data_IF_466971221506
#
_entry.id   IF_466971221506
#
_cell.length_a   1.000
_cell.length_b   1.000
_cell.length_c   1.000
_cell.angle_alpha   90.00
_cell.angle_beta   90.00
_cell.angle_gamma   90.00
#
_symmetry.space_group_name_H-M   'P 1'
#
loop_
_entity.id
_entity.type
_entity.pdbx_description
1 polymer ?
#
# COMPACT_ATOMS: atom_id res chain seq x y z
N UNK A 1 11.64 20.10 -5.28
CA UNK A 1 11.02 19.12 -4.51
C UNK A 1 11.17 18.55 -3.55
N UNK A 2 10.10 18.59 -2.37
CA UNK A 2 10.68 18.09 -1.40
C UNK A 2 10.54 16.61 -1.20
N UNK A 3 11.64 15.97 -0.46
CA UNK A 3 11.63 14.54 -0.36
C UNK A 3 11.32 14.26 0.53
N UNK A 4 10.28 13.38 1.01
CA UNK A 4 9.85 12.80 2.73
C UNK A 4 9.69 11.51 2.49
N UNK A 5 9.64 10.73 3.19
CA UNK A 5 10.31 9.59 4.10
C UNK A 5 9.47 9.05 5.33
N UNK A 6 9.13 7.87 5.49
CA UNK A 6 8.88 7.42 6.93
C UNK A 6 9.86 6.91 7.81
N UNK A 7 10.22 7.62 8.65
CA UNK A 7 11.35 7.15 10.14
C UNK A 7 10.76 5.87 11.10
N UNK A 8 11.00 5.02 10.95
CA UNK A 8 10.49 3.80 12.05
C UNK A 8 11.43 3.61 12.32
N UNK A 9 11.60 3.59 14.36
CA UNK A 9 12.60 3.10 14.85
C UNK A 9 11.70 2.25 15.88
N UNK A 10 13.22 1.44 16.73
CA UNK A 10 12.69 1.01 18.23
C UNK A 10 11.73 1.55 18.87
N UNK A 11 10.65 1.57 20.03
CA UNK A 11 10.21 2.40 21.17
C UNK A 11 11.50 2.96 21.93
N UNK A 12 12.56 2.10 22.32
CA UNK A 12 13.87 2.97 23.41
C UNK A 12 14.35 4.25 22.08
N UNK A 13 14.08 4.31 20.87
CA UNK A 13 15.24 5.57 20.18
C UNK A 13 13.86 5.97 20.07
N UNK A 14 12.65 5.60 19.69
CA UNK A 14 11.46 6.71 19.74
C UNK A 14 11.53 8.01 20.83
N UNK A 15 11.58 7.50 22.26
CA UNK A 15 11.73 7.80 23.48
C UNK A 15 12.79 8.66 23.22
N UNK A 16 14.02 8.66 23.30
CA UNK A 16 15.23 9.44 22.96
C UNK A 16 15.51 10.46 22.15
N UNK A 17 14.14 9.84 20.72
CA UNK A 17 14.10 11.47 20.20
C UNK A 17 13.11 12.37 20.71
N UNK A 18 12.07 11.84 21.06
CA UNK A 18 11.17 12.79 21.34
C UNK A 18 11.79 13.73 22.86
N UNK A 19 12.31 13.02 23.42
CA UNK A 19 13.35 14.17 24.34
C UNK A 19 13.87 14.82 23.87
N UNK A 20 15.12 14.72 22.68
CA UNK A 20 16.10 15.58 21.88
C UNK A 20 15.43 16.84 21.50
N UNK A 21 13.90 16.20 20.67
CA UNK A 21 13.10 17.57 20.05
C UNK A 21 12.41 18.23 20.93
N UNK A 22 12.07 17.75 22.39
CA UNK A 22 11.23 19.10 23.41
C UNK A 22 12.45 19.85 23.75
N UNK A 23 13.62 19.31 23.86
CA UNK A 23 14.88 19.62 24.62
C UNK A 23 14.99 20.92 24.02
N UNK A 24 15.05 20.74 22.76
CA UNK A 24 15.54 21.63 21.38
C UNK A 24 14.88 22.73 21.15
N UNK A 25 13.40 22.70 21.42
CA UNK A 25 12.20 23.14 21.26
C UNK A 25 12.45 24.64 22.48
N UNK A 26 12.96 23.73 23.73
CA UNK A 26 12.79 24.12 24.99
C UNK A 26 14.31 24.97 25.02
N UNK A 27 14.90 25.31 23.82
CA UNK A 27 16.28 26.15 23.85
C UNK A 27 17.27 25.74 25.19
N UNK A 28 16.98 24.36 25.78
CA UNK A 28 17.64 23.87 26.93
C UNK A 28 18.86 22.94 26.78
N UNK A 29 19.55 22.62 25.47
CA UNK A 29 20.74 21.84 25.40
C UNK A 29 21.92 22.48 26.22
N UNK A 30 22.18 21.33 27.47
CA UNK A 30 23.76 21.49 28.03
C UNK A 30 24.54 21.38 27.43
N UNK A 31 24.52 20.01 26.33
CA UNK A 31 25.41 19.64 25.39
C UNK A 31 25.20 19.31 23.74
N UNK A 32 25.69 19.85 23.11
CA UNK A 32 25.33 19.93 21.36
C UNK A 32 26.32 17.71 21.04
N UNK A 33 26.64 17.36 21.46
CA UNK A 33 27.21 16.19 20.84
C UNK A 33 26.02 14.68 21.16
N UNK A 34 25.40 15.06 22.49
CA UNK A 34 24.36 13.92 23.17
C UNK A 34 22.79 14.15 22.41
N UNK A 35 22.90 15.37 21.40
CA UNK A 35 21.59 15.84 20.46
C UNK A 35 21.77 15.25 18.81
N UNK A 36 22.68 14.94 18.45
CA UNK A 36 23.10 15.04 17.30
C UNK A 36 22.13 13.58 16.80
N UNK A 37 21.62 13.97 15.91
CA UNK A 37 20.58 12.90 15.07
C UNK A 37 21.38 12.82 13.40
N UNK A 38 22.06 11.31 12.60
CA UNK A 38 22.69 11.48 11.57
C UNK A 38 21.83 9.93 11.09
N UNK A 39 21.96 10.15 9.62
CA UNK A 39 21.38 9.10 8.95
C UNK A 39 22.42 8.54 7.54
N UNK A 40 23.09 7.94 7.35
CA UNK A 40 24.07 7.57 6.04
C UNK A 40 23.51 6.13 5.63
N UNK A 41 23.51 6.24 4.40
CA UNK A 41 23.66 5.32 3.52
C UNK A 41 24.93 4.68 2.73
N UNK A 42 24.89 3.15 2.67
CA UNK A 42 25.95 2.40 2.01
C UNK A 42 25.87 2.42 1.00
N UNK A 43 26.92 2.42 -0.26
CA UNK A 43 27.22 1.93 -1.81
C UNK A 43 25.42 1.28 -2.63
N UNK A 44 25.27 0.65 -1.85
CA UNK A 44 23.37 -0.41 -2.14
C UNK A 44 22.40 0.64 -1.95
N UNK A 45 22.40 1.90 -1.42
CA UNK A 45 21.41 2.92 -1.15
C UNK A 45 20.14 2.69 -0.78
N UNK A 46 20.06 1.03 0.19
CA UNK A 46 19.36 0.43 0.44
C UNK A 46 19.60 0.02 2.19
N UNK A 47 20.95 -0.27 2.31
CA UNK A 47 21.41 -0.65 4.06
C UNK A 47 22.02 0.64 4.28
N UNK A 48 21.56 0.98 6.04
CA UNK A 48 22.74 2.34 6.38
C UNK A 48 22.62 2.60 7.42
N UNK A 49 22.99 3.53 8.68
CA UNK A 49 23.03 3.48 9.85
C UNK A 49 22.86 4.71 10.38
N UNK A 50 22.10 4.39 11.30
CA UNK A 50 21.00 5.70 12.08
C UNK A 50 21.98 6.10 13.43
N UNK A 51 22.26 6.99 13.71
CA UNK A 51 22.93 7.34 14.90
C UNK A 51 21.87 8.40 15.80
N UNK A 52 22.33 8.09 16.74
CA UNK A 52 21.63 9.09 18.21
C UNK A 52 22.56 9.33 19.20
N UNK A 53 22.97 10.40 19.13
CA UNK A 53 24.38 11.01 19.53
C UNK A 53 25.70 9.93 19.69
N UNK A 54 26.13 8.75 20.61
CA UNK A 54 27.07 8.22 20.47
C UNK A 54 26.90 6.30 20.09
N UNK A 55 25.53 6.42 19.88
CA UNK A 55 24.72 5.20 19.88
C UNK A 55 24.31 5.32 17.87
N UNK A 56 24.57 4.10 17.58
CA UNK A 56 24.50 3.42 16.39
C UNK A 56 23.81 2.32 16.19
N UNK A 57 22.59 2.67 15.19
CA UNK A 57 21.63 1.28 15.03
C UNK A 57 21.76 1.16 13.40
N UNK A 58 21.86 0.10 12.78
CA UNK A 58 21.04 -0.96 11.78
C UNK A 58 19.98 -0.20 11.15
N UNK A 59 19.99 0.43 10.02
CA UNK A 59 18.89 1.02 9.16
C UNK A 59 18.40 0.35 7.68
N UNK A 60 17.49 0.14 7.53
CA UNK A 60 16.92 -0.26 5.89
C UNK A 60 15.96 0.47 5.44
N UNK A 61 16.42 0.97 4.23
CA UNK A 61 15.12 1.80 3.39
C UNK A 61 14.46 0.73 2.62
N UNK A 62 12.80 0.58 3.00
CA UNK A 62 11.69 -0.18 2.54
C UNK A 62 10.92 0.87 1.55
N UNK A 63 10.32 0.06 0.46
CA UNK A 63 9.59 0.26 -0.02
C UNK A 63 7.94 0.54 0.45
N UNK A 64 7.43 1.03 0.87
CA UNK A 64 5.31 1.05 1.29
C UNK A 64 5.05 0.19 0.43
N UNK A 65 4.00 -0.38 0.72
CA UNK A 65 3.04 -0.84 -0.44
C UNK A 65 2.07 0.26 -0.63
N UNK A 66 1.70 0.87 0.26
CA UNK A 66 0.90 1.98 0.19
C UNK A 66 1.63 3.14 -0.42
N UNK A 67 0.81 4.23 -1.33
CA UNK A 67 1.32 5.90 -1.44
C UNK A 67 0.66 6.35 0.04
N UNK A 68 1.74 7.01 0.63
CA UNK A 68 0.92 7.90 2.02
C UNK A 68 1.10 9.56 1.25
N UNK A 69 0.31 10.25 1.51
CA UNK A 69 0.67 11.52 1.06
C UNK A 69 0.76 13.00 2.20
N UNK A 70 1.14 13.49 2.26
CA UNK A 70 1.61 14.16 3.27
C UNK A 70 0.86 15.68 2.84
N UNK A 71 0.39 16.37 3.96
CA UNK A 71 -0.57 17.74 3.71
C UNK A 71 0.07 18.54 5.16
N UNK A 72 -0.46 20.32 4.54
CA UNK A 72 0.10 21.15 5.52
C UNK A 72 -1.18 21.99 5.67
N UNK A 73 -1.64 22.54 6.85
CA UNK A 73 -2.76 23.04 7.36
C UNK A 73 -2.77 24.24 8.00
N UNK A 74 -3.20 25.30 7.92
CA UNK A 74 -3.29 26.43 9.01
C UNK A 74 -4.41 26.06 9.67
N UNK A 75 -5.40 25.63 9.56
CA UNK A 75 -6.72 25.69 10.28
C UNK A 75 -7.80 24.49 10.00
N UNK A 76 -7.19 23.35 9.86
CA UNK A 76 -7.75 21.75 9.84
C UNK A 76 -8.47 21.73 9.14
N UNK A 77 -9.22 22.40 8.03
CA UNK A 77 -10.26 22.05 7.33
C UNK A 77 -9.69 22.77 5.45
N UNK A 78 -8.69 23.54 4.94
CA UNK A 78 -7.77 23.47 4.13
C UNK A 78 -6.48 22.85 4.63
N UNK A 79 -6.47 21.23 3.53
CA UNK A 79 -5.43 20.40 3.34
C UNK A 79 -4.72 21.18 1.86
N UNK A 80 -3.38 21.23 1.63
CA UNK A 80 -2.03 21.31 1.01
C UNK A 80 -1.61 20.53 0.77
N UNK A 81 -1.60 19.50 0.16
CA UNK A 81 0.18 18.40 -0.38
C UNK A 81 0.70 19.00 -0.55
N UNK A 82 1.69 18.25 0.39
CA UNK A 82 3.10 18.57 0.29
C UNK A 82 3.99 17.64 -0.23
N UNK A 83 3.91 16.70 0.01
CA UNK A 83 4.32 15.39 -0.71
C UNK A 83 3.64 14.32 -0.83
N UNK A 84 4.58 13.39 -1.84
CA UNK A 84 4.07 12.03 -1.80
C UNK A 84 4.93 10.65 -1.20
N UNK A 85 4.97 10.18 -0.39
CA UNK A 85 5.89 9.18 0.32
C UNK A 85 5.59 7.75 0.28
N UNK A 86 6.50 6.77 -0.43
CA UNK A 86 6.08 5.68 -0.81
C UNK A 86 7.65 4.73 -0.33
N UNK A 87 8.40 5.23 0.88
CA UNK A 87 9.46 4.74 1.47
C UNK A 87 9.55 4.43 2.66
N UNK A 88 9.82 4.24 3.49
CA UNK A 88 10.25 3.68 4.93
C UNK A 88 11.95 3.77 5.48
N UNK A 89 12.38 4.10 6.11
CA UNK A 89 14.10 3.69 6.60
C UNK A 89 13.51 3.27 7.79
N UNK A 90 13.71 1.80 8.25
CA UNK A 90 13.40 1.01 9.70
C UNK A 90 14.55 0.87 10.14
N UNK A 91 14.83 1.50 11.11
CA UNK A 91 15.59 1.33 12.08
C UNK A 91 15.23 0.28 13.34
N UNK A 92 16.31 -0.33 12.94
CA UNK A 92 16.36 -1.76 14.04
C UNK A 92 17.47 -2.06 15.00
N UNK A 93 17.20 -2.94 16.20
CA UNK A 93 18.34 -2.90 17.06
C UNK A 93 19.09 -4.37 16.19
N UNK A 94 20.43 -4.34 16.70
CA UNK A 94 21.38 -5.45 16.41
C UNK A 94 21.10 -6.42 16.40
N UNK A 95 20.24 -6.83 17.29
CA UNK A 95 19.73 -8.65 17.59
C UNK A 95 18.74 -8.67 16.13
N UNK A 96 17.88 -7.75 16.10
CA UNK A 96 16.88 -7.86 14.38
C UNK A 96 17.35 -8.47 13.27
N UNK A 97 17.49 -9.10 13.02
CA UNK A 97 17.91 -10.05 11.54
C UNK A 97 17.22 -8.26 10.29
N UNK A 98 18.18 -8.51 9.41
CA UNK A 98 17.62 -7.58 8.40
C UNK A 98 16.56 -7.97 7.52
N UNK A 99 15.60 -6.80 7.09
CA UNK A 99 14.53 -7.12 5.90
C UNK A 99 15.12 -7.91 4.68
N UNK A 100 15.02 -9.33 4.52
CA UNK A 100 15.37 -9.76 3.06
C UNK A 100 14.56 -9.30 1.87
N UNK A 101 13.47 -9.20 2.04
CA UNK A 101 12.54 -8.00 0.62
C UNK A 101 12.70 -6.32 0.95
N UNK A 102 12.93 -5.80 -0.08
CA UNK A 102 12.98 -4.38 -0.71
C UNK A 102 11.54 -3.86 0.01
N UNK A 103 10.23 -5.01 -0.65
CA UNK A 103 9.01 -4.90 -0.41
C UNK A 103 8.54 -4.40 1.04
N UNK A 104 8.08 -3.50 1.76
CA UNK A 104 7.48 -3.52 2.74
C UNK A 104 6.68 -4.13 3.25
N UNK A 105 5.84 -5.21 3.95
CA UNK A 105 4.92 -6.06 3.88
C UNK A 105 2.92 -5.52 4.11
N UNK A 106 3.60 -3.88 4.81
CA UNK A 106 2.85 -3.59 5.81
C UNK A 106 1.91 -2.35 5.73
N UNK A 107 1.09 -1.96 5.23
CA UNK A 107 0.93 0.09 5.42
C UNK A 107 0.69 -0.04 6.77
N UNK A 108 1.04 1.76 6.91
CA UNK A 108 1.20 2.42 7.89
C UNK A 108 0.38 1.59 9.06
N UNK A 109 -1.33 2.12 8.09
CA UNK A 109 -2.59 1.82 8.87
C UNK A 109 -2.77 0.43 9.75
N UNK A 110 -3.32 -0.07 10.88
CA UNK A 110 -3.75 -1.25 11.31
C UNK A 110 -4.58 -2.14 10.36
N UNK A 111 -5.53 -1.58 9.31
CA UNK A 111 -5.93 -2.03 8.16
C UNK A 111 -5.37 -2.47 7.41
N UNK A 112 -3.95 -1.68 6.80
CA UNK A 112 -3.79 -2.12 6.04
C UNK A 112 -2.49 -3.64 6.37
N UNK A 113 -2.40 -4.11 6.89
CA UNK A 113 -1.88 -5.14 7.74
C UNK A 113 -2.01 -5.92 6.63
N UNK A 114 -0.52 -6.30 5.77
CA UNK A 114 -0.61 -7.49 4.84
C UNK A 114 -1.15 -6.66 3.22
N UNK A 115 -0.88 -5.35 3.04
CA UNK A 115 -1.85 -4.84 2.01
C UNK A 115 -1.88 -5.37 0.86
N UNK A 116 -0.59 -5.93 0.40
CA UNK A 116 -0.81 -6.41 -0.81
C UNK A 116 -1.20 -8.02 -0.89
N UNK A 117 -1.05 -8.60 -0.09
CA UNK A 117 -2.00 -10.16 0.28
C UNK A 117 -3.48 -9.79 0.08
N UNK A 118 -4.17 -9.19 1.54
CA UNK A 118 -5.41 -9.06 1.63
C UNK A 118 -6.02 -8.41 1.20
N UNK A 119 -5.84 -6.66 0.43
CA UNK A 119 -6.26 -5.59 0.14
C UNK A 119 -6.18 -5.62 -1.57
N UNK A 120 -5.27 -5.99 -1.95
CA UNK A 120 -4.90 -5.73 -3.19
C UNK A 120 -5.59 -6.35 -4.41
N UNK A 121 -6.45 -6.00 -5.36
CA UNK A 121 -6.36 -6.30 -6.22
C UNK A 121 -4.97 -7.51 -7.03
N UNK A 122 -5.25 -9.31 -6.47
CA UNK A 122 -4.11 -9.89 -7.60
C UNK A 122 -4.30 -9.56 -8.98
N UNK A 123 -3.67 -9.16 -9.53
CA UNK A 123 -3.32 -9.29 -11.31
C UNK A 123 -3.33 -10.73 -11.61
N UNK A 124 -4.57 -10.49 -12.60
CA UNK A 124 -5.00 -12.00 -13.39
C UNK A 124 -3.36 -12.48 -13.53
N UNK A 125 -3.54 -14.07 -13.36
CA UNK A 125 -2.32 -14.98 -13.95
C UNK A 125 -2.75 -15.29 -15.55
N UNK A 126 -1.69 -14.72 -16.29
CA UNK A 126 -1.68 -14.37 -17.56
C UNK A 126 -0.67 -15.10 -18.02
N UNK A 127 -0.81 -15.91 -19.06
CA UNK A 127 0.06 -16.84 -19.80
C UNK A 127 1.23 -16.34 -20.61
N UNK A 128 2.08 -15.84 -19.80
CA UNK A 128 3.16 -15.24 -20.54
C UNK A 128 3.57 -15.50 -22.26
N UNK A 129 3.03 -16.88 -22.97
CA UNK A 129 3.08 -17.44 -24.06
C UNK A 129 2.37 -16.41 -24.79
N UNK A 130 1.01 -16.53 -24.52
CA UNK A 130 -0.27 -15.63 -24.54
C UNK A 130 -0.15 -13.83 -24.98
N UNK A 131 0.30 -13.74 -23.91
CA UNK A 131 0.89 -12.05 -23.39
C UNK A 131 1.55 -11.84 -24.78
N UNK A 132 2.55 -12.48 -25.23
CA UNK A 132 3.58 -12.02 -26.50
C UNK A 132 3.18 -12.34 -27.74
N UNK A 133 2.29 -13.42 -27.90
CA UNK A 133 1.56 -13.59 -29.06
C UNK A 133 1.15 -11.92 -29.02
N UNK A 134 0.02 -11.72 -28.59
CA UNK A 134 -1.00 -10.95 -28.75
C UNK A 134 -0.03 -9.10 -28.88
N UNK A 135 1.03 -9.35 -27.92
CA UNK A 135 2.03 -8.27 -27.94
C UNK A 135 2.40 -8.30 -29.78
N UNK A 136 2.67 -9.42 -30.26
CA UNK A 136 3.32 -9.40 -31.30
C UNK A 136 2.54 -8.90 -32.67
N UNK A 137 1.33 -9.24 -32.41
CA UNK A 137 -0.44 -9.11 -33.36
C UNK A 137 -0.28 -7.81 -33.12
N UNK A 138 -0.44 -7.54 -32.12
CA UNK A 138 -0.96 -5.64 -31.93
C UNK A 138 0.23 -4.71 -32.67
N UNK A 139 1.74 -5.48 -32.26
CA UNK A 139 2.97 -4.44 -33.12
C UNK A 139 2.44 -4.90 -34.49
N UNK A 140 2.63 -5.81 -35.22
CA UNK A 140 2.38 -5.88 -36.54
C UNK A 140 0.77 -5.07 -37.23
N UNK A 141 -0.14 -5.10 -36.53
CA UNK A 141 -1.77 -4.56 -36.79
C UNK A 141 -1.06 -3.19 -37.15
N UNK A 142 -0.30 -2.61 -35.54
CA UNK A 142 0.23 -1.05 -35.34
C UNK A 142 1.32 -0.54 -36.83
N UNK A 143 1.93 -1.76 -37.85
CA UNK A 143 2.94 -1.40 -38.53
C UNK A 143 1.86 -1.67 -39.92
N UNK A 144 0.97 -1.76 -39.62
CA UNK A 144 -0.03 -1.73 -41.14
C UNK A 144 0.02 -3.15 -41.44
N UNK A 145 0.46 -4.40 -40.99
CA UNK A 145 0.59 -5.65 -41.38
C UNK A 145 -0.82 -6.25 -41.10
N UNK A 146 -1.31 -6.44 -42.47
CA UNK A 146 -2.57 -7.71 -41.86
C UNK A 146 -2.08 -8.74 -41.16
N UNK A 147 -2.68 -8.80 -40.09
CA UNK A 147 -2.61 -10.42 -39.48
C UNK A 147 -3.25 -11.65 -40.49
N UNK A 148 -2.71 -12.34 -40.34
CA UNK A 148 -3.80 -13.53 -40.92
C UNK A 148 -4.03 -14.40 -40.31
N UNK A 149 -5.21 -14.26 -40.03
CA UNK A 149 -6.17 -14.97 -39.12
C UNK A 149 -6.00 -16.55 -39.32
N UNK A 150 -5.25 -17.04 -37.81
CA UNK A 150 -5.09 -18.21 -38.09
C UNK A 150 -6.37 -19.44 -38.26
N UNK A 151 -6.47 -20.92 -39.03
CA UNK A 151 -7.81 -21.26 -38.98
C UNK A 151 -7.93 -21.88 -37.47
N UNK A 152 -9.02 -21.62 -36.94
CA UNK A 152 -8.96 -22.54 -36.04
C UNK A 152 -10.55 -22.43 -35.98
N UNK A 153 -11.36 -23.51 -36.58
CA UNK A 153 -12.32 -24.38 -36.20
C UNK A 153 -13.34 -23.55 -36.63
N UNK A 154 -13.51 -23.87 -38.37
CA UNK A 154 -15.01 -23.17 -39.04
C UNK A 154 -15.29 -24.89 -39.69
N UNK A 155 -16.26 -25.51 -39.00
CA UNK A 155 -16.90 -26.43 -39.80
C UNK A 155 -18.00 -26.01 -40.48
N UNK A 156 -18.27 -26.89 -41.54
CA UNK A 156 -19.20 -26.82 -42.97
C UNK A 156 -20.29 -26.53 -42.66
N UNK A 157 -20.91 -25.33 -43.60
CA UNK A 157 -21.92 -24.62 -44.30
C UNK A 157 -23.24 -25.17 -44.58
N UNK A 158 -24.14 -24.93 -43.61
CA UNK A 158 -25.57 -25.28 -43.89
C UNK A 158 -26.28 -24.25 -44.65
N UNK A 159 -26.70 -23.90 -45.62
CA UNK A 159 -27.49 -22.88 -45.79
C UNK A 159 -29.16 -22.88 -45.50
N UNK A 160 -29.45 -22.17 -44.99
CA UNK A 160 -31.34 -22.35 -44.16
C UNK A 160 -31.53 -20.87 -44.03
N UNK A 161 -32.36 -19.79 -44.81
CA UNK A 161 -33.15 -18.66 -44.45
C UNK A 161 -33.70 -19.22 -42.84
N UNK A 162 -33.68 -18.51 -41.97
CA UNK A 162 -34.49 -18.56 -40.82
C UNK A 162 -34.88 -17.35 -40.31
N UNK A 163 -36.15 -16.49 -39.85
CA UNK A 163 -36.50 -15.84 -39.55
C UNK A 163 -35.70 -14.94 -37.94
N UNK A 164 -35.76 -13.84 -37.80
CA UNK A 164 -35.80 -13.30 -36.37
C UNK A 164 -36.29 -14.26 -35.41
N UNK A 165 -36.17 -14.33 -34.21
CA UNK A 165 -36.75 -15.09 -33.02
C UNK A 165 -37.44 -13.87 -32.47
N UNK A 166 -39.05 -13.45 -31.79
CA UNK A 166 -39.36 -12.32 -31.21
C UNK A 166 -39.06 -12.70 -29.16
N UNK A 167 -38.78 -11.51 -28.95
CA UNK A 167 -38.87 -11.81 -27.37
C UNK A 167 -39.76 -12.82 -26.29
N UNK A 168 -38.92 -12.95 -25.45
CA UNK A 168 -39.67 -13.99 -24.18
C UNK A 168 -40.40 -12.71 -23.44
N UNK A 169 -41.33 -13.55 -22.92
CA UNK A 169 -42.27 -12.76 -22.10
C UNK A 169 -41.38 -13.01 -20.58
N UNK A 170 -41.62 -11.63 -19.68
CA UNK A 170 -40.86 -11.75 -18.27
C UNK A 170 -41.94 -12.33 -17.65
N UNK A 171 -41.33 -13.47 -16.47
CA UNK A 171 -42.13 -13.49 -15.61
C UNK A 171 -42.60 -12.91 -14.34
N UNK A 172 -43.87 -12.57 -14.20
CA UNK A 172 -44.08 -11.60 -13.17
C UNK A 172 -44.04 -12.28 -11.69
N UNK A 173 -43.75 -11.33 -11.04
CA UNK A 173 -44.46 -11.42 -9.70
C UNK A 173 -44.11 -12.39 -8.59
N UNK A 174 -43.27 -12.31 -7.60
CA UNK A 174 -43.69 -11.98 -5.72
C UNK A 174 -42.71 -11.25 -5.21
N UNK A 175 -43.13 -10.25 -4.69
CA UNK A 175 -42.47 -9.89 -3.21
C UNK A 175 -42.89 -10.45 -2.42
N UNK A 176 -41.52 -11.04 -1.18
CA UNK A 176 -42.32 -11.04 0.40
C UNK A 176 -41.58 -9.88 1.27
N UNK A 177 -42.63 -10.26 2.12
CA UNK A 177 -43.15 -8.91 2.72
C UNK A 177 -41.68 -9.15 4.57
N UNK A 178 -41.92 -7.62 5.00
CA UNK A 178 -41.15 -7.37 6.00
C UNK A 178 -41.55 -7.80 7.21
N UNK A 179 -39.94 -8.28 7.95
CA UNK A 179 -40.07 -8.59 9.97
C UNK A 179 -39.31 -9.50 10.09
N UNK A 180 -38.55 -9.85 10.75
CA UNK A 180 -37.92 -10.50 11.65
C UNK A 180 -36.01 -10.11 12.57
N UNK A 181 -35.96 -9.02 13.07
CA UNK A 181 -35.44 -8.90 13.98
C UNK A 181 -34.52 -9.35 14.83
N UNK A 182 -33.18 -9.65 14.58
CA UNK A 182 -32.12 -10.36 15.64
C UNK A 182 -31.01 -9.36 15.95
N UNK A 183 -31.24 -9.46 17.13
CA UNK A 183 -30.50 -8.24 17.99
C UNK A 183 -28.72 -8.36 17.90
N UNK A 184 -28.42 -7.03 18.22
CA UNK A 184 -26.72 -6.51 18.41
C UNK A 184 -26.82 -7.47 19.99
N UNK A 185 -25.55 -8.18 20.04
CA UNK A 185 -25.06 -8.14 21.64
C UNK A 185 -24.80 -6.98 22.48
N UNK A 186 -24.82 -6.61 22.73
CA UNK A 186 -25.06 -5.17 23.83
C UNK A 186 -23.74 -4.70 24.58
N UNK A 187 -23.08 -3.89 24.53
CA UNK A 187 -22.24 -3.18 24.74
C UNK A 187 -22.46 -2.82 26.64
N UNK A 188 -21.65 -3.62 27.37
CA UNK A 188 -21.80 -3.57 28.67
C UNK A 188 -20.99 -2.16 28.97
N UNK A 189 -21.66 -0.91 29.48
CA UNK A 189 -21.08 0.05 30.23
C UNK A 189 -21.35 -0.11 31.77
N UNK A 190 -20.24 -0.41 32.70
CA UNK A 190 -20.33 -0.60 34.05
C UNK A 190 -19.30 0.86 34.83
N UNK A 191 -19.79 1.77 34.77
CA UNK A 191 -19.59 2.88 35.71
C UNK A 191 -19.84 3.03 37.10
N UNK A 192 -18.79 2.93 37.91
CA UNK A 192 -19.08 2.75 39.57
C UNK A 192 -17.62 2.90 40.32
N UNK A 193 -17.05 4.30 40.51
CA UNK A 193 -16.96 4.72 41.90
C UNK A 193 -15.67 3.96 42.96
N UNK A 194 -14.43 4.69 43.02
CA UNK A 194 -13.81 4.60 44.74
C UNK A 194 -13.61 3.48 45.45
N UNK A 195 -12.30 3.28 44.97
CA UNK A 195 -11.28 3.41 46.39
C UNK A 195 -9.85 2.97 46.04
#
# INVERSE_FOLDING_TARGET
MDEQFILRVPPSVAEQIERLMNESAAGSSSNPEDASLDLSFSDDGRSGTFMIGNQSFPASLLDLPTVVESYKTYDDSFLVKAADIGQMVMVREDVDPAPEEVEYKHGLTPPMRDARRRRYRREPDLNAELVHRVEKDLISIMHGVSVKGGEGGGGEGGDRKKAAPAPAPKPDAQEPAANGEEAEPERSDSDDSEN
#
